data_IF_672148833069
#
_entry.id   IF_672148833069
#
_cell.length_a   1.000
_cell.length_b   1.000
_cell.length_c   1.000
_cell.angle_alpha   90.00
_cell.angle_beta   90.00
_cell.angle_gamma   90.00
#
_symmetry.space_group_name_H-M   'P 1'
#
loop_
_entity.id
_entity.type
_entity.pdbx_description
1 polymer ?
#
# COMPACT_ATOMS: atom_id res chain seq x y z
N UNK A 1 11.46 -14.19 -11.66
CA UNK A 1 11.71 -13.03 -11.66
C UNK A 1 11.33 -12.73 -12.86
N UNK A 2 10.22 -11.10 -12.78
CA UNK A 2 9.93 -10.63 -14.58
C UNK A 2 10.92 -9.86 -14.90
N UNK A 3 11.05 -9.24 -16.38
CA UNK A 3 12.10 -8.92 -17.16
C UNK A 3 11.86 -7.26 -16.76
N UNK A 4 13.26 -6.71 -16.81
CA UNK A 4 13.11 -4.95 -16.91
C UNK A 4 11.99 -4.37 -18.21
N UNK A 5 12.31 -5.49 -19.30
CA UNK A 5 11.10 -4.80 -20.39
C UNK A 5 9.00 -5.09 -19.70
N UNK A 6 9.26 -5.96 -19.51
CA UNK A 6 7.66 -6.27 -18.28
C UNK A 6 7.39 -5.46 -17.36
N UNK A 7 8.20 -4.83 -16.72
CA UNK A 7 8.32 -3.87 -15.71
C UNK A 7 8.06 -2.53 -16.19
N UNK A 8 8.79 -1.98 -17.01
CA UNK A 8 8.57 -0.86 -18.13
C UNK A 8 7.09 -0.75 -18.60
N UNK A 9 6.50 -1.55 -19.38
CA UNK A 9 5.41 -2.25 -19.78
C UNK A 9 4.56 -2.20 -18.79
N UNK A 10 4.51 -3.13 -17.68
CA UNK A 10 3.22 -2.51 -16.76
C UNK A 10 3.71 -1.27 -15.81
N UNK A 11 4.47 -0.37 -15.50
CA UNK A 11 4.36 0.73 -14.82
C UNK A 11 3.94 1.64 -16.18
N UNK A 12 3.56 1.74 -17.10
CA UNK A 12 3.24 2.43 -18.78
C UNK A 12 1.96 2.14 -18.37
N UNK A 13 1.05 0.82 -18.19
CA UNK A 13 -0.35 0.55 -18.06
C UNK A 13 -1.06 0.89 -16.42
N UNK A 14 -0.20 0.97 -15.58
CA UNK A 14 -0.97 1.31 -14.69
C UNK A 14 -0.53 3.22 -14.59
N UNK A 15 0.20 3.60 -15.11
CA UNK A 15 0.26 4.75 -15.05
C UNK A 15 -1.08 5.73 -16.14
N UNK A 16 -0.74 5.35 -17.32
CA UNK A 16 -2.19 5.06 -18.33
C UNK A 16 -3.42 5.46 -17.84
N UNK A 17 -3.78 4.22 -17.57
CA UNK A 17 -4.83 3.93 -16.57
C UNK A 17 -5.30 4.97 -16.10
N UNK A 18 -4.69 5.13 -14.65
CA UNK A 18 -4.63 5.69 -13.68
C UNK A 18 -4.60 7.21 -13.62
N UNK A 19 -4.04 7.54 -14.23
CA UNK A 19 -3.70 9.34 -14.29
C UNK A 19 -4.81 9.70 -15.56
N UNK A 20 -5.27 8.44 -15.96
CA UNK A 20 -7.16 9.29 -17.29
C UNK A 20 -8.08 9.09 -16.21
N UNK A 21 -7.94 8.62 -15.06
CA UNK A 21 -9.13 8.63 -14.24
C UNK A 21 -9.58 9.65 -13.04
N UNK A 22 -7.90 9.70 -12.75
CA UNK A 22 -7.51 11.00 -11.65
C UNK A 22 -7.99 11.99 -12.62
N UNK A 23 -7.39 12.59 -13.66
CA UNK A 23 -7.70 13.42 -14.70
C UNK A 23 -8.98 14.00 -14.67
N UNK A 24 -9.98 13.12 -15.17
CA UNK A 24 -11.37 12.97 -15.18
C UNK A 24 -11.98 13.33 -13.88
N UNK A 25 -11.43 12.82 -13.08
CA UNK A 25 -12.38 12.62 -11.25
C UNK A 25 -12.04 14.82 -11.07
N UNK A 26 -10.67 15.04 -11.87
CA UNK A 26 -9.91 15.88 -10.63
C UNK A 26 -11.34 17.33 -11.88
N UNK A 27 -11.45 16.85 -13.03
CA UNK A 27 -12.40 18.15 -14.09
C UNK A 27 -13.68 17.97 -13.60
N UNK A 28 -14.20 16.97 -13.16
CA UNK A 28 -15.74 16.68 -12.74
C UNK A 28 -15.71 16.87 -11.08
N UNK A 29 -15.04 17.60 -10.72
CA UNK A 29 -14.98 17.89 -9.08
C UNK A 29 -15.18 16.62 -8.08
N UNK A 30 -14.89 15.77 -8.50
CA UNK A 30 -15.16 14.50 -7.77
C UNK A 30 -13.62 13.96 -6.74
N UNK A 31 -13.59 15.25 -5.50
CA UNK A 31 -12.51 15.22 -4.78
C UNK A 31 -12.05 13.68 -4.44
N UNK A 32 -12.91 13.66 -3.38
CA UNK A 32 -12.75 11.80 -2.88
C UNK A 32 -12.59 10.77 -4.02
N UNK A 33 -13.14 10.84 -5.20
CA UNK A 33 -12.74 9.77 -6.41
C UNK A 33 -11.43 9.94 -6.90
N UNK A 34 -10.99 11.47 -7.22
CA UNK A 34 -9.45 11.16 -7.41
C UNK A 34 -8.70 10.88 -6.41
N UNK A 35 -8.80 10.92 -5.20
CA UNK A 35 -7.94 10.84 -4.30
C UNK A 35 -7.84 9.06 -4.04
N UNK A 36 -9.17 8.66 -3.81
CA UNK A 36 -9.24 7.04 -3.95
C UNK A 36 -8.82 6.88 -5.10
N UNK A 37 -8.28 7.02 -6.14
CA UNK A 37 -7.82 6.81 -7.79
C UNK A 37 -6.34 6.89 -7.24
N UNK A 38 -5.74 7.93 -6.65
CA UNK A 38 -4.38 7.97 -6.16
C UNK A 38 -3.87 7.47 -5.29
N UNK A 39 -4.48 6.72 -4.55
CA UNK A 39 -3.93 5.80 -3.23
C UNK A 39 -4.79 4.12 -3.90
N UNK A 40 -5.20 3.53 -4.86
CA UNK A 40 -5.16 3.01 -5.59
C UNK A 40 -3.99 2.55 -6.71
N UNK A 41 -3.72 3.49 -7.39
CA UNK A 41 -2.57 3.62 -7.98
C UNK A 41 -0.76 3.32 -6.95
N UNK A 42 -0.98 4.31 -5.69
CA UNK A 42 0.05 3.80 -4.64
C UNK A 42 0.14 2.85 -4.72
N UNK A 43 -1.31 1.60 -4.16
CA UNK A 43 -1.28 0.33 -3.89
C UNK A 43 -0.55 -0.73 -5.14
N UNK A 44 -1.00 -0.19 -6.34
CA UNK A 44 -0.82 -1.17 -7.31
C UNK A 44 0.81 -1.12 -7.39
N UNK A 45 1.11 0.14 -7.39
CA UNK A 45 2.75 0.15 -7.43
C UNK A 45 3.91 -0.49 -6.76
N UNK A 46 2.83 -0.40 -5.28
CA UNK A 46 3.87 -1.27 -3.89
C UNK A 46 3.89 -2.86 -4.43
N UNK A 47 2.49 -3.11 -5.23
CA UNK A 47 3.07 -4.81 -5.61
C UNK A 47 3.76 -5.17 -6.51
N UNK A 48 3.99 -4.05 -7.33
CA UNK A 48 4.96 -4.12 -8.80
C UNK A 48 6.34 -4.13 -8.36
N UNK A 49 6.46 -3.12 -7.24
CA UNK A 49 7.95 -3.50 -6.51
C UNK A 49 7.82 -4.72 -5.68
N UNK A 50 7.02 -5.32 -4.75
CA UNK A 50 7.32 -6.50 -4.16
C UNK A 50 7.94 -7.58 -4.99
N UNK A 51 6.84 -7.43 -6.07
CA UNK A 51 7.08 -8.75 -7.50
C UNK A 51 8.57 -8.47 -7.85
N UNK A 52 9.10 -7.51 -7.71
CA UNK A 52 10.25 -7.55 -8.58
C UNK A 52 11.62 -7.44 -7.59
N UNK A 53 11.09 -7.18 -6.25
CA UNK A 53 12.57 -7.04 -5.13
C UNK A 53 11.42 -7.91 -3.78
N UNK A 54 11.32 -9.10 -3.61
CA UNK A 54 11.02 -10.60 -3.25
C UNK A 54 11.68 -9.93 -1.61
N UNK A 55 13.06 -9.69 -1.35
CA UNK A 55 13.54 -9.50 -0.25
C UNK A 55 12.91 -8.62 0.63
N UNK A 56 12.71 -6.99 0.23
CA UNK A 56 12.15 -5.96 0.44
C UNK A 56 10.55 -6.41 1.20
N UNK A 57 9.64 -6.97 0.22
CA UNK A 57 8.43 -7.43 1.02
C UNK A 57 8.43 -8.10 1.99
N UNK A 58 9.34 -8.86 2.72
CA UNK A 58 9.56 -9.99 3.72
C UNK A 58 9.73 -8.54 4.96
N UNK A 59 10.45 -7.97 4.47
CA UNK A 59 11.14 -7.00 6.23
C UNK A 59 10.02 -5.73 5.90
N UNK A 60 8.97 -5.72 5.43
CA UNK A 60 7.97 -4.47 5.32
C UNK A 60 6.65 -4.56 6.32
N UNK A 61 6.90 -5.98 6.77
CA UNK A 61 6.02 -7.19 7.34
C UNK A 61 5.63 -7.02 8.70
N UNK A 62 6.61 -6.18 10.10
CA UNK A 62 6.54 -6.28 10.99
C UNK A 62 6.67 -4.93 11.67
N UNK A 63 5.14 -4.56 11.88
CA UNK A 63 5.34 -4.24 13.55
C UNK A 63 4.02 -4.43 14.28
N UNK A 64 4.17 -5.49 14.96
CA UNK A 64 3.33 -5.87 16.01
C UNK A 64 3.69 -7.44 16.87
N UNK A 65 4.23 -7.38 17.86
CA UNK A 65 3.56 -6.66 19.16
C UNK A 65 4.30 -7.27 20.64
N UNK A 66 5.10 -6.73 20.96
CA UNK A 66 5.99 -6.87 22.30
C UNK A 66 4.74 -6.62 23.68
N UNK A 67 4.00 -7.68 24.28
CA UNK A 67 3.25 -7.34 25.16
C UNK A 67 3.78 -7.14 26.52
N UNK A 68 3.11 -6.55 27.55
CA UNK A 68 3.96 -6.79 28.70
C UNK A 68 2.76 -5.37 29.39
N UNK A 69 1.20 -5.40 28.92
CA UNK A 69 0.41 -5.33 30.10
C UNK A 69 0.61 -5.52 31.76
N UNK A 70 1.51 -4.49 32.74
CA UNK A 70 1.21 -4.44 33.73
C UNK A 70 -0.25 -5.17 34.53
N UNK A 71 -0.36 -6.64 35.05
CA UNK A 71 -1.64 -6.81 36.01
C UNK A 71 -0.86 -6.37 37.73
N UNK A 72 -1.67 -5.25 37.54
CA UNK A 72 -1.78 -4.96 39.50
C UNK A 72 -3.47 -5.31 39.65
N UNK A 73 -3.23 -5.88 40.20
CA UNK A 73 -4.53 -6.52 41.09
C UNK A 73 -4.36 -7.16 42.41
N UNK A 74 -4.09 -6.21 43.38
CA UNK A 74 -4.02 -6.00 45.08
C UNK A 74 -6.11 -6.40 44.83
N UNK A 75 -6.06 -8.23 45.31
CA UNK A 75 -6.72 -8.21 46.61
C UNK A 75 -6.68 -9.21 47.07
N UNK A 76 -5.82 -10.05 47.95
CA UNK A 76 -6.18 -11.40 48.95
C UNK A 76 -5.37 -11.20 50.33
N UNK A 77 -6.03 -10.82 51.29
CA UNK A 77 -5.75 -11.01 52.57
C UNK A 77 -7.19 -10.83 53.55
N UNK A 78 -7.50 -11.62 54.45
CA UNK A 78 -8.74 -11.61 55.43
C UNK A 78 -8.11 -11.20 56.67
#
# INVERSE_FOLDING_TARGET
MMTSQQLADELKRIATTQVSDITRAVKEGQKSIALNEVRDMARRLGLLADAFDPKSAADRSEPAADTAGDPLDDAQAA
#
